data_IF_777454234774
#
_entry.id   IF_777454234774
#
_cell.length_a   1.000
_cell.length_b   1.000
_cell.length_c   1.000
_cell.angle_alpha   90.00
_cell.angle_beta   90.00
_cell.angle_gamma   90.00
#
_symmetry.space_group_name_H-M   'P 1'
#
loop_
_entity.id
_entity.type
_entity.pdbx_description
1 polymer ?
#
# COMPACT_ATOMS: atom_id res chain seq x y z
N UNK A 1 26.72 5.37 16.15
CA UNK A 1 25.97 5.35 15.22
C UNK A 1 27.12 6.07 13.90
N UNK A 2 26.85 5.49 13.45
CA UNK A 2 27.65 5.62 11.86
C UNK A 2 26.57 6.86 10.90
N UNK A 3 27.15 8.15 11.36
CA UNK A 3 26.25 9.38 10.73
C UNK A 3 26.07 9.10 8.62
N UNK A 4 25.26 8.80 8.58
CA UNK A 4 25.44 8.41 6.43
C UNK A 4 25.72 9.97 6.48
N UNK A 5 26.98 9.91 5.41
CA UNK A 5 27.65 10.72 4.79
C UNK A 5 26.62 11.18 3.57
N UNK A 6 26.62 13.01 3.41
CA UNK A 6 25.72 13.27 2.61
C UNK A 6 26.11 12.64 0.88
N UNK A 7 25.32 12.47 -0.04
CA UNK A 7 26.01 11.96 -1.55
C UNK A 7 25.57 13.45 -2.18
N UNK A 8 26.66 13.23 -2.79
CA UNK A 8 26.16 14.67 -4.10
C UNK A 8 26.88 14.99 -5.21
N UNK A 9 26.72 15.87 -5.87
CA UNK A 9 27.89 15.51 -7.60
C UNK A 9 28.94 15.33 -7.18
N UNK A 10 29.76 14.86 -8.37
CA UNK A 10 31.05 14.17 -7.98
C UNK A 10 31.34 12.96 -7.62
N UNK A 11 30.17 12.23 -6.42
CA UNK A 11 30.73 11.51 -5.87
C UNK A 11 30.33 9.81 -6.68
N UNK A 12 30.97 8.90 -6.86
CA UNK A 12 31.00 7.93 -6.94
C UNK A 12 30.85 6.46 -6.55
N UNK A 13 30.42 5.53 -7.08
CA UNK A 13 30.37 4.19 -6.46
C UNK A 13 29.01 3.57 -5.93
N UNK A 14 28.89 2.66 -5.00
CA UNK A 14 28.23 1.62 -5.10
C UNK A 14 26.90 2.53 -4.19
N UNK A 15 27.00 3.87 -3.59
CA UNK A 15 25.75 4.60 -2.87
C UNK A 15 25.10 5.11 -3.38
N UNK A 16 25.64 5.54 -4.76
CA UNK A 16 25.68 6.76 -5.38
C UNK A 16 24.57 5.46 -6.80
N UNK A 17 24.92 4.55 -7.13
CA UNK A 17 24.36 3.24 -7.78
C UNK A 17 22.80 3.07 -7.29
N UNK A 18 23.03 2.80 -5.79
CA UNK A 18 22.04 2.60 -4.67
C UNK A 18 20.56 3.73 -4.65
N UNK A 19 21.24 4.95 -4.86
CA UNK A 19 20.29 6.28 -5.17
C UNK A 19 19.96 6.20 -6.47
N UNK A 20 20.85 5.88 -7.65
CA UNK A 20 20.06 6.37 -8.64
C UNK A 20 19.27 4.69 -9.23
N UNK A 21 18.98 3.85 -8.35
CA UNK A 21 17.81 2.73 -8.67
C UNK A 21 16.75 2.78 -7.68
N UNK A 22 16.97 3.54 -6.77
CA UNK A 22 15.53 3.62 -6.38
C UNK A 22 15.41 4.99 -7.02
N UNK A 23 15.29 6.01 -7.43
CA UNK A 23 15.18 6.86 -8.60
C UNK A 23 14.54 5.84 -9.68
N UNK A 24 14.87 4.98 -10.14
CA UNK A 24 14.78 4.04 -11.26
C UNK A 24 12.84 3.98 -10.99
N UNK A 25 13.20 3.07 -9.83
CA UNK A 25 11.89 1.91 -9.11
C UNK A 25 10.67 3.23 -8.87
N UNK A 26 10.68 4.52 -9.02
CA UNK A 26 9.87 5.51 -8.69
C UNK A 26 9.44 6.56 -9.59
N UNK A 27 10.56 5.99 -11.07
CA UNK A 27 10.23 6.57 -12.37
C UNK A 27 10.64 8.05 -12.40
N UNK A 28 11.41 8.32 -11.45
CA UNK A 28 12.03 9.46 -11.71
C UNK A 28 13.58 9.72 -12.99
N UNK A 29 13.98 8.62 -13.01
CA UNK A 29 15.46 8.78 -13.45
C UNK A 29 15.41 7.51 -14.96
N UNK A 30 16.12 7.41 -15.52
CA UNK A 30 15.81 6.26 -16.87
C UNK A 30 17.12 5.32 -16.13
N UNK A 31 16.80 4.01 -16.56
CA UNK A 31 17.78 3.04 -16.16
C UNK A 31 18.84 2.97 -16.72
N UNK A 32 19.12 3.66 -17.91
CA UNK A 32 20.06 3.67 -18.49
C UNK A 32 20.94 4.88 -17.86
N UNK A 33 20.32 5.40 -16.94
CA UNK A 33 21.65 6.30 -15.95
C UNK A 33 21.80 5.62 -14.93
N UNK A 34 21.43 4.49 -14.92
CA UNK A 34 22.06 3.87 -13.78
C UNK A 34 23.88 3.51 -14.12
N UNK A 35 24.67 4.23 -13.50
CA UNK A 35 26.35 4.33 -13.81
C UNK A 35 27.20 4.32 -12.39
N UNK A 36 26.45 4.75 -11.88
CA UNK A 36 27.18 5.01 -9.92
C UNK A 36 28.19 5.93 -9.75
N UNK A 37 27.90 7.17 -11.06
CA UNK A 37 28.18 8.58 -10.75
C UNK A 37 27.45 9.74 -10.40
N UNK A 38 27.22 10.40 -9.66
CA UNK A 38 26.48 11.30 -9.31
C UNK A 38 26.98 12.56 -10.42
N UNK A 39 25.75 12.61 -11.63
CA UNK A 39 25.91 13.72 -12.47
C UNK A 39 24.41 14.45 -11.97
N UNK A 40 24.48 15.31 -13.76
CA UNK A 40 23.52 16.38 -13.58
C UNK A 40 22.40 15.46 -13.51
N UNK A 41 21.74 14.70 -13.83
CA UNK A 41 20.62 13.81 -14.44
C UNK A 41 20.19 13.30 -12.83
N UNK A 42 21.15 12.45 -12.36
CA UNK A 42 20.69 12.02 -10.75
C UNK A 42 20.50 13.21 -10.21
N UNK A 43 21.52 14.64 -10.00
CA UNK A 43 21.04 15.75 -9.36
C UNK A 43 19.57 15.86 -9.61
N UNK A 44 19.20 16.33 -10.72
CA UNK A 44 17.69 16.95 -11.58
C UNK A 44 16.55 15.86 -10.48
N UNK A 45 16.76 14.36 -10.94
CA UNK A 45 16.20 13.45 -10.07
C UNK A 45 15.70 13.59 -8.92
N UNK A 46 16.65 13.90 -7.73
CA UNK A 46 16.82 14.03 -6.38
C UNK A 46 16.44 15.52 -6.37
N UNK A 47 16.18 16.04 -6.88
CA UNK A 47 15.56 17.77 -6.80
C UNK A 47 13.98 17.66 -7.07
N UNK A 48 13.84 16.80 -8.06
CA UNK A 48 12.06 16.33 -8.56
C UNK A 48 11.84 15.64 -7.44
N UNK A 49 12.29 14.67 -7.20
CA UNK A 49 11.91 14.15 -5.96
C UNK A 49 11.43 14.98 -4.68
N UNK A 50 12.92 15.22 -4.22
CA UNK A 50 12.11 16.21 -3.00
C UNK A 50 10.84 17.26 -2.98
N UNK A 51 11.16 17.58 -4.64
CA UNK A 51 9.60 18.30 -4.70
C UNK A 51 8.65 17.80 -4.92
N UNK A 52 8.33 16.44 -5.17
CA UNK A 52 7.10 15.49 -5.33
C UNK A 52 7.04 14.93 -3.37
N UNK A 53 7.76 15.38 -2.74
CA UNK A 53 8.18 13.84 -1.37
C UNK A 53 7.83 15.23 -0.24
N UNK A 54 7.58 16.55 -0.71
CA UNK A 54 7.52 18.07 0.44
C UNK A 54 8.49 18.21 0.82
N UNK A 55 9.66 17.79 0.20
CA UNK A 55 11.18 18.01 1.34
C UNK A 55 11.43 19.53 0.63
N UNK A 56 12.81 19.61 1.58
CA UNK A 56 13.68 21.14 1.33
C UNK A 56 13.67 20.88 -0.28
N UNK A 57 13.89 21.79 -1.31
CA UNK A 57 14.77 21.18 -2.62
C UNK A 57 15.77 21.67 -2.15
N UNK A 58 16.74 20.46 -2.99
CA UNK A 58 18.05 20.32 -2.54
C UNK A 58 18.65 19.19 -3.82
N UNK A 59 19.64 19.11 -4.30
CA UNK A 59 20.42 18.13 -5.12
C UNK A 59 21.21 17.24 -4.51
N UNK A 60 21.48 17.45 -3.40
CA UNK A 60 22.10 16.46 -2.07
C UNK A 60 21.23 15.32 -1.44
N UNK A 61 21.78 13.84 -1.53
CA UNK A 61 21.34 13.36 -0.59
C UNK A 61 21.31 13.22 0.55
N UNK A 62 20.59 13.90 1.65
CA UNK A 62 20.79 13.97 3.09
C UNK A 62 20.38 12.54 3.41
N UNK A 63 20.53 12.62 4.81
CA UNK A 63 20.13 11.57 5.64
C UNK A 63 18.51 11.17 5.72
N UNK A 64 17.88 12.58 5.49
CA UNK A 64 16.25 12.61 5.20
C UNK A 64 16.11 12.26 4.07
N UNK A 65 16.66 12.57 3.03
CA UNK A 65 16.13 12.67 1.63
C UNK A 65 16.76 11.02 1.16
N UNK A 66 17.48 10.47 1.61
CA UNK A 66 17.55 9.06 1.82
C UNK A 66 16.49 8.38 2.31
N UNK A 67 16.22 8.56 3.68
CA UNK A 67 15.05 7.76 4.16
C UNK A 67 13.65 8.28 3.62
N UNK A 68 13.35 9.32 3.13
CA UNK A 68 12.52 9.19 2.25
C UNK A 68 12.47 8.32 1.07
N UNK A 69 13.82 8.23 0.18
CA UNK A 69 13.57 7.74 -0.70
C UNK A 69 13.70 6.24 -0.83
N UNK A 70 14.59 5.69 0.17
CA UNK A 70 13.79 4.22 0.48
C UNK A 70 12.16 3.94 0.80
N UNK A 71 11.80 5.20 1.56
CA UNK A 71 10.45 5.00 2.06
C UNK A 71 10.07 4.52 0.74
N UNK A 72 9.85 5.49 -0.20
CA UNK A 72 9.27 5.89 -1.81
C UNK A 72 10.00 4.70 -2.51
N UNK A 73 10.67 3.82 -2.57
CA UNK A 73 10.93 2.87 -3.37
C UNK A 73 10.15 1.87 -2.77
N UNK A 74 9.79 0.96 -1.54
CA UNK A 74 8.99 -0.02 -1.18
C UNK A 74 7.95 -0.20 -1.93
N UNK A 75 7.63 -1.52 -2.67
CA UNK A 75 6.37 -1.81 -3.16
C UNK A 75 5.98 -2.98 -2.39
N UNK A 76 4.33 -2.81 -3.12
CA UNK A 76 3.27 -3.79 -2.06
C UNK A 76 4.21 -4.93 -2.06
N UNK A 77 4.08 -5.35 -0.79
CA UNK A 77 4.79 -7.21 -0.74
C UNK A 77 6.64 -7.34 -0.42
N UNK A 78 7.01 -6.24 -0.64
CA UNK A 78 8.83 -5.61 -0.58
C UNK A 78 8.78 -5.87 1.01
N UNK A 79 7.74 -5.38 1.83
CA UNK A 79 8.15 -5.96 3.59
C UNK A 79 6.68 -6.29 4.17
N UNK A 80 7.11 -7.16 4.72
CA UNK A 80 5.76 -7.86 5.88
C UNK A 80 5.32 -6.32 7.03
N UNK A 81 3.99 -6.16 6.94
CA UNK A 81 3.51 -4.43 7.46
C UNK A 81 2.78 -4.56 8.58
N UNK A 82 2.79 -4.46 9.27
CA UNK A 82 1.64 -4.65 10.71
C UNK A 82 2.00 -3.17 11.99
N UNK A 83 0.64 -3.24 12.78
CA UNK A 83 0.85 -1.82 13.54
C UNK A 83 2.27 -1.87 14.44
N UNK A 84 2.68 -0.98 14.61
CA UNK A 84 4.06 -0.70 15.26
C UNK A 84 4.36 0.10 15.66
N UNK A 85 5.12 1.09 16.67
CA UNK A 85 5.56 2.45 16.78
C UNK A 85 7.20 1.87 16.94
N UNK A 86 7.75 3.45 16.02
CA UNK A 86 7.20 4.06 14.87
C UNK A 86 6.46 3.53 13.70
N UNK A 87 5.27 4.12 13.72
CA UNK A 87 4.51 3.54 12.15
C UNK A 87 5.48 3.06 10.95
N UNK A 88 5.08 2.16 9.92
CA UNK A 88 5.54 2.19 8.79
C UNK A 88 5.08 3.13 8.02
N UNK A 89 5.80 3.33 6.84
CA UNK A 89 5.05 4.63 5.96
C UNK A 89 5.79 4.08 4.75
N UNK A 90 5.55 4.69 4.11
CA UNK A 90 5.91 4.45 2.21
C UNK A 90 4.95 4.05 1.28
N UNK A 91 5.58 3.82 -0.12
CA UNK A 91 4.56 3.79 -1.30
C UNK A 91 4.15 2.69 -0.50
N UNK A 92 4.64 1.46 -0.59
CA UNK A 92 3.86 -0.07 -0.17
C UNK A 92 2.84 0.34 0.97
N UNK A 93 3.04 0.84 2.06
CA UNK A 93 1.81 1.27 3.13
C UNK A 93 0.74 2.41 2.28
N UNK A 94 1.14 3.18 0.97
CA UNK A 94 -0.07 4.24 0.25
C UNK A 94 -0.95 2.54 -0.65
N UNK A 95 0.04 2.07 -1.30
CA UNK A 95 -0.79 0.96 -2.33
C UNK A 95 -1.12 -0.02 -1.23
N UNK A 96 -1.46 -0.55 -0.35
CA UNK A 96 -2.13 -0.94 0.31
C UNK A 96 -3.27 -0.71 0.66
N UNK A 97 -2.83 0.97 1.20
CA UNK A 97 -4.22 1.72 1.42
C UNK A 97 -5.10 1.63 0.43
N UNK A 98 -4.71 1.81 -0.78
CA UNK A 98 -5.11 1.63 -2.04
C UNK A 98 -5.99 0.70 -2.44
N UNK A 99 -5.55 0.14 -2.13
CA UNK A 99 -6.35 -1.59 -2.51
C UNK A 99 -7.20 -1.86 -1.11
N UNK A 100 -6.90 -1.32 -0.15
CA UNK A 100 -8.14 -1.38 0.63
C UNK A 100 -9.19 -0.71 0.61
N UNK A 101 -8.97 0.41 0.36
CA UNK A 101 -9.91 1.14 0.02
C UNK A 101 -10.67 1.14 -1.43
N UNK A 102 -10.44 0.80 -2.52
CA UNK A 102 -10.65 0.35 -3.73
C UNK A 102 -11.51 -1.04 -3.73
N UNK A 103 -11.43 -2.00 -2.60
CA UNK A 103 -12.38 -2.90 -2.52
C UNK A 103 -13.33 -2.93 -1.18
N UNK A 104 -13.51 -1.80 -0.68
CA UNK A 104 -14.20 -1.03 0.22
C UNK A 104 -14.17 -1.16 1.66
N UNK A 105 -13.02 -1.62 1.99
CA UNK A 105 -11.97 -1.63 3.54
C UNK A 105 -11.59 -0.18 3.72
N UNK A 106 -12.43 1.11 4.14
CA UNK A 106 -11.60 2.41 4.42
C UNK A 106 -10.85 1.73 5.29
N UNK A 107 -9.64 2.49 4.94
CA UNK A 107 -8.20 2.68 5.75
C UNK A 107 -8.15 4.04 6.79
N UNK A 108 -9.66 5.18 6.55
CA UNK A 108 -9.02 6.35 6.74
C UNK A 108 -8.48 6.82 5.55
N UNK A 109 -7.52 8.19 6.29
CA UNK A 109 -6.43 9.10 4.99
C UNK A 109 -5.45 7.64 3.75
N UNK A 110 -5.62 8.08 3.05
CA UNK A 110 -4.78 7.15 1.98
C UNK A 110 -3.36 8.22 2.04
N UNK A 111 -2.81 8.19 3.44
CA UNK A 111 -1.83 8.80 3.57
C UNK A 111 -0.05 8.46 4.14
N UNK A 112 -0.10 7.18 3.23
CA UNK A 112 1.04 5.66 3.32
C UNK A 112 1.89 5.51 4.80
N UNK A 113 0.81 5.74 5.85
CA UNK A 113 1.37 5.47 7.05
C UNK A 113 0.40 4.25 7.80
N UNK A 114 0.99 3.31 8.28
CA UNK A 114 0.41 2.19 8.24
C UNK A 114 0.38 2.85 9.78
N UNK A 115 -1.11 3.10 10.37
CA UNK A 115 -1.96 3.71 11.45
C UNK A 115 -2.82 2.44 12.01
N UNK A 116 -3.69 2.85 13.39
CA UNK A 116 -4.87 1.73 13.76
C UNK A 116 -5.69 1.53 12.51
N UNK A 117 -6.53 2.44 12.03
CA UNK A 117 -7.30 2.43 10.88
C UNK A 117 -6.84 1.93 9.43
N UNK A 118 -5.86 1.86 9.13
CA UNK A 118 -5.06 0.66 8.35
C UNK A 118 -5.27 -0.77 8.83
N UNK A 119 -4.78 -0.90 9.86
CA UNK A 119 -4.79 -2.06 10.64
C UNK A 119 -6.25 -2.58 10.49
N UNK A 120 -7.21 -1.94 11.22
CA UNK A 120 -8.35 -2.64 11.35
C UNK A 120 -9.15 -2.77 9.94
N UNK A 121 -8.95 -2.06 9.03
CA UNK A 121 -9.32 -2.30 7.64
C UNK A 121 -8.40 -3.65 7.10
N UNK A 122 -7.04 -4.24 7.23
CA UNK A 122 -6.69 -4.98 6.91
C UNK A 122 -7.31 -6.21 7.83
N UNK A 123 -7.57 -6.56 9.05
CA UNK A 123 -8.07 -7.55 9.70
C UNK A 123 -9.35 -7.90 8.87
N UNK A 124 -10.14 -6.61 8.75
CA UNK A 124 -11.95 -6.66 7.92
C UNK A 124 -11.73 -7.26 6.80
N UNK A 125 -10.35 -7.27 6.02
CA UNK A 125 -10.04 -7.86 4.25
C UNK A 125 -9.50 -9.18 4.40
N UNK A 126 -9.12 -9.68 5.81
CA UNK A 126 -8.39 -10.34 5.99
C UNK A 126 -9.56 -11.70 6.64
N UNK A 127 -10.70 -10.76 7.27
CA UNK A 127 -11.49 -11.83 7.78
C UNK A 127 -13.12 -12.01 6.54
N UNK A 128 -12.61 -10.97 5.73
CA UNK A 128 -13.84 -11.17 4.25
C UNK A 128 -13.62 -12.76 3.54
N UNK A 129 -11.89 -12.58 3.09
CA UNK A 129 -11.84 -13.69 2.64
C UNK A 129 -10.97 -15.18 3.67
N UNK A 130 -11.38 -15.14 4.52
CA UNK A 130 -11.13 -16.23 5.42
C UNK A 130 -9.55 -16.42 6.31
N UNK A 131 -9.25 -15.64 6.01
CA UNK A 131 -7.59 -15.70 6.34
C UNK A 131 -7.40 -15.17 7.64
N UNK A 132 -6.56 -15.48 8.43
CA UNK A 132 -6.54 -15.34 9.53
C UNK A 132 -6.26 -13.55 9.78
N UNK A 133 -7.23 -13.13 11.21
CA UNK A 133 -6.99 -11.33 11.15
C UNK A 133 -6.46 -11.58 11.91
N UNK A 134 -5.26 -11.29 11.45
CA UNK A 134 -4.15 -10.75 12.86
C UNK A 134 -3.92 -9.67 12.54
N UNK A 135 -3.89 -8.74 11.26
CA UNK A 135 -3.47 -7.07 11.03
C UNK A 135 -2.71 -7.71 10.55
N UNK A 136 -1.79 -8.37 9.97
CA UNK A 136 -0.42 -8.16 9.39
C UNK A 136 -0.12 -8.73 7.67
N UNK A 137 0.02 -7.80 7.08
CA UNK A 137 -0.18 -7.95 5.77
C UNK A 137 1.21 -8.20 5.38
N UNK A 138 1.30 -9.81 5.18
CA UNK A 138 2.17 -10.70 5.02
C UNK A 138 2.03 -11.35 3.71
N UNK A 139 2.81 -12.81 3.47
CA UNK A 139 3.05 -13.55 2.08
C UNK A 139 1.36 -13.47 1.66
N UNK A 140 0.53 -14.32 2.39
CA UNK A 140 -1.06 -15.09 2.45
C UNK A 140 -1.96 -13.24 2.15
N UNK A 141 -1.78 -12.60 2.31
CA UNK A 141 -2.47 -11.20 2.75
C UNK A 141 -1.86 -10.25 1.26
N UNK A 142 -0.80 -10.50 0.69
CA UNK A 142 -0.21 -9.89 -0.90
C UNK A 142 -0.76 -10.78 -1.71
N UNK A 143 -0.60 -11.87 -1.47
CA UNK A 143 -1.56 -12.99 -2.56
C UNK A 143 -2.85 -12.61 -2.64
N UNK A 144 -3.66 -12.64 -2.06
CA UNK A 144 -5.02 -12.12 -2.22
C UNK A 144 -4.97 -11.00 -2.71
N UNK A 145 -4.44 -9.69 -2.49
CA UNK A 145 -4.55 -8.77 -2.98
C UNK A 145 -3.91 -8.74 -4.60
N UNK A 146 -3.12 -8.90 -4.81
CA UNK A 146 -2.98 -9.57 -5.94
C UNK A 146 -3.77 -10.32 -7.14
N UNK A 147 -4.46 -11.53 -6.11
CA UNK A 147 -5.77 -12.18 -6.95
C UNK A 147 -6.63 -11.47 -7.13
N UNK A 148 -6.86 -10.43 -6.26
CA UNK A 148 -7.94 -9.33 -6.94
C UNK A 148 -7.76 -7.77 -7.54
N UNK A 149 -6.53 -8.04 -7.66
CA UNK A 149 -5.97 -6.89 -8.27
C UNK A 149 -7.05 -6.31 -9.66
N UNK A 150 -7.54 -6.89 -10.13
CA UNK A 150 -9.00 -6.53 -11.39
C UNK A 150 -9.84 -6.00 -10.67
N UNK A 151 -9.98 -6.36 -9.62
CA UNK A 151 -11.48 -5.47 -9.28
C UNK A 151 -11.07 -4.49 -8.29
N UNK A 152 -9.73 -4.16 -8.15
CA UNK A 152 -9.81 -2.84 -7.58
C UNK A 152 -8.45 -1.53 -8.80
N UNK A 153 -7.65 -2.11 -9.10
CA UNK A 153 -6.93 -1.58 -9.96
C UNK A 153 -8.10 -0.64 -11.28
N UNK A 154 -7.18 0.67 -10.93
CA UNK A 154 -7.87 1.92 -11.21
C UNK A 154 -9.25 2.66 -10.84
N UNK A 155 -9.48 2.10 -9.61
CA UNK A 155 -10.67 2.60 -8.73
C UNK A 155 -9.75 3.52 -7.60
N UNK A 156 -10.72 4.29 -7.23
CA UNK A 156 -10.41 5.34 -6.05
C UNK A 156 -10.31 4.66 -5.06
N UNK A 157 -9.60 4.92 -4.28
CA UNK A 157 -9.72 4.21 -3.10
C UNK A 157 -11.29 5.35 -1.81
N UNK A 158 -11.54 4.18 -1.03
CA UNK A 158 -12.85 4.97 -0.55
C UNK A 158 -12.40 5.99 1.01
N UNK A 159 -12.52 6.88 1.05
CA UNK A 159 -12.34 7.75 2.24
C UNK A 159 -13.32 7.85 2.72
N UNK A 160 -13.10 7.67 4.05
CA UNK A 160 -14.18 7.86 5.43
C UNK A 160 -14.57 6.75 5.97
N UNK A 161 -15.12 6.90 7.35
CA UNK A 161 -15.57 6.16 8.16
C UNK A 161 -16.98 5.48 7.49
N UNK A 162 -17.68 5.98 6.06
CA UNK A 162 -18.28 5.09 5.52
C UNK A 162 -18.63 3.60 5.65
N UNK A 163 -19.42 3.20 6.44
CA UNK A 163 -19.57 1.41 6.43
C UNK A 163 -20.25 1.47 4.91
N UNK A 164 -20.47 2.63 4.15
CA UNK A 164 -21.26 2.29 2.80
C UNK A 164 -21.06 1.01 1.86
N UNK A 165 -19.97 0.80 1.63
CA UNK A 165 -19.86 -0.43 0.74
C UNK A 165 -20.35 -1.96 1.20
N UNK A 166 -20.33 -2.04 3.10
CA UNK A 166 -20.95 -3.27 3.35
C UNK A 166 -22.41 -2.74 3.50
N UNK A 167 -22.64 -1.64 4.17
CA UNK A 167 -24.22 -1.07 4.13
C UNK A 167 -24.90 -1.09 2.92
N UNK A 168 -24.17 -1.36 1.37
CA UNK A 168 -24.90 -1.05 0.64
C UNK A 168 -25.36 -2.60 0.53
N UNK A 169 -24.65 -3.20 0.43
CA UNK A 169 -24.23 -4.70 -0.13
C UNK A 169 -25.62 -5.66 1.00
N UNK A 170 -25.85 -5.31 2.81
CA UNK A 170 -26.53 -5.54 3.89
C UNK A 170 -27.82 -4.76 3.07
N UNK A 171 -27.77 -3.53 3.20
CA UNK A 171 -29.15 -3.28 2.51
C UNK A 171 -29.64 -3.55 1.09
N UNK A 172 -28.86 -4.22 0.37
CA UNK A 172 -29.18 -4.82 -0.86
C UNK A 172 -29.77 -6.42 -0.63
N UNK A 173 -28.83 -6.68 0.37
CA UNK A 173 -29.35 -8.28 0.99
C UNK A 173 -30.81 -8.23 1.79
N UNK A 174 -31.22 -7.39 2.51
CA UNK A 174 -31.95 -6.79 3.10
C UNK A 174 -33.27 -7.00 2.37
N UNK A 175 -33.60 -5.89 1.62
CA UNK A 175 -34.35 -5.48 0.76
C UNK A 175 -34.37 -6.73 -0.48
N UNK A 176 -33.90 -7.61 -0.69
CA UNK A 176 -33.71 -8.78 -1.61
C UNK A 176 -34.15 -10.13 -1.24
N UNK A 177 -34.54 -10.89 -1.37
CA UNK A 177 -34.44 -11.94 -1.26
C UNK A 177 -33.50 -12.67 -1.94
N UNK A 178 -32.51 -13.10 -2.08
CA UNK A 178 -30.95 -13.57 -2.72
C UNK A 178 -31.37 -15.51 -2.61
N UNK A 179 -31.83 -16.09 -3.54
CA UNK A 179 -31.98 -17.08 -3.95
C UNK A 179 -30.42 -18.24 -4.69
N UNK A 180 -29.60 -18.36 -3.85
CA UNK A 180 -28.37 -19.07 -4.13
C UNK A 180 -28.97 -20.44 -4.85
N UNK A 181 -28.99 -21.07 -6.27
CA UNK A 181 -28.93 -22.35 -6.66
C UNK A 181 -28.07 -22.73 -7.17
N UNK A 182 -27.68 -24.06 -6.33
CA UNK A 182 -26.51 -24.91 -6.75
C UNK A 182 -26.48 -26.30 -5.96
N UNK A 183 -25.68 -27.26 -7.07
CA UNK A 183 -25.16 -28.35 -5.77
C UNK A 183 -23.97 -28.82 -5.17
N UNK A 184 -23.23 -27.89 -5.86
CA UNK A 184 -21.97 -27.95 -5.77
C UNK A 184 -21.20 -27.30 -3.97
N UNK A 185 -20.43 -27.87 -3.58
CA UNK A 185 -19.79 -27.40 -1.97
C UNK A 185 -19.27 -25.84 -2.01
N UNK A 186 -19.09 -25.12 -2.88
CA UNK A 186 -19.20 -23.81 -3.87
C UNK A 186 -20.32 -22.82 -3.27
N UNK A 187 -21.55 -23.06 -3.80
CA UNK A 187 -22.63 -22.69 -3.72
C UNK A 187 -23.14 -22.60 -1.68
N UNK A 188 -22.44 -23.58 -1.01
CA UNK A 188 -22.90 -23.61 0.53
C UNK A 188 -21.83 -22.92 0.79
N UNK A 189 -20.20 -22.59 0.44
CA UNK A 189 -19.78 -21.81 1.05
C UNK A 189 -19.81 -20.37 0.96
N UNK A 190 -20.17 -19.77 -0.17
CA UNK A 190 -20.92 -18.81 -0.99
C UNK A 190 -21.93 -18.19 0.05
N UNK A 191 -23.05 -18.93 0.14
CA UNK A 191 -24.54 -19.07 1.17
C UNK A 191 -23.42 -18.57 2.75
N UNK A 192 -22.90 -19.35 2.84
CA UNK A 192 -22.13 -18.79 4.47
C UNK A 192 -21.53 -17.56 4.92
N UNK A 193 -21.20 -17.57 3.37
CA UNK A 193 -20.02 -16.63 3.48
C UNK A 193 -20.98 -14.90 3.42
N UNK A 194 -22.48 -14.90 2.74
CA UNK A 194 -23.14 -13.79 2.47
C UNK A 194 -24.10 -14.09 3.60
N UNK A 195 -24.24 -14.95 4.49
CA UNK A 195 -25.43 -14.74 5.60
C UNK A 195 -23.95 -14.27 6.53
N UNK A 196 -22.48 -14.48 6.92
CA UNK A 196 -22.16 -13.58 7.90
C UNK A 196 -21.77 -12.57 7.67
N UNK A 197 -21.77 -11.92 6.40
CA UNK A 197 -21.94 -10.48 6.00
C UNK A 197 -23.33 -10.11 6.53
N UNK A 198 -24.26 -10.67 6.41
CA UNK A 198 -25.49 -9.91 6.59
C UNK A 198 -25.84 -9.97 8.23
N UNK A 199 -25.15 -10.67 8.91
CA UNK A 199 -24.69 -11.24 10.50
C UNK A 199 -23.95 -10.11 11.45
N UNK A 200 -23.08 -9.73 10.31
CA UNK A 200 -21.68 -8.99 11.15
C UNK A 200 -22.27 -7.17 10.70
N UNK A 201 -23.36 -7.06 9.71
CA UNK A 201 -24.09 -5.47 9.78
C UNK A 201 -24.85 -5.52 10.49
N UNK A 202 -25.62 -6.28 11.93
CA UNK A 202 -26.62 -6.27 12.20
C UNK A 202 -25.63 -5.70 13.81
N UNK A 203 -26.35 -5.27 13.98
CA UNK A 203 -25.35 -4.91 16.01
C UNK A 203 -26.74 -5.53 16.98
#
# INVERSE_FOLDING_TARGET
MTLMETIKRHDTGPAVEDVQQRLVTIGLLDPADVDGAFGDTTAEAVQAFCGGAGLPLTDEVTEKVWAALVDASFTLGDRTLYLRMPHFHGHDVLELQHALGALGFACGATDGIFGAFTELALRKFQLNLGLPSDGIAGAYTYAAIRNLHHSWEGKEAVHGSSHLGFARAADVLERNALCLFGTQDFTRSVASRMSNLALATNP
#
